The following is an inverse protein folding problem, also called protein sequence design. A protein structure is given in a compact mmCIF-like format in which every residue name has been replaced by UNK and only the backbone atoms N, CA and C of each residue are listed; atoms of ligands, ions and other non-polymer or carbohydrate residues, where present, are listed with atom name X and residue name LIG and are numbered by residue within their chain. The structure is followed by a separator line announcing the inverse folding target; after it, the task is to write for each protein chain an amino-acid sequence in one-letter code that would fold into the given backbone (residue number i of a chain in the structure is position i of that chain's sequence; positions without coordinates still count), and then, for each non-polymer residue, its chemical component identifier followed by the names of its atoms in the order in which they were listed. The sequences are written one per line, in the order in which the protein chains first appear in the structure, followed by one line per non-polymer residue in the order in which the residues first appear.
data_IF_039077450859
#
_entry.id   IF_039077450859
#
_cell.length_a   1.000
_cell.length_b   1.000
_cell.length_c   1.000
_cell.angle_alpha   90.00
_cell.angle_beta   90.00
_cell.angle_gamma   90.00
#
_symmetry.space_group_name_H-M   'P 1'
#
loop_
_entity.id
_entity.type
_entity.pdbx_description
1 polymer ?
#
# COMPACT_ATOMS: atom_id res chain seq x y z
N UNK A 1 30.38 -55.55 61.22
CA UNK A 1 29.16 -54.82 61.93
C UNK A 1 28.09 -54.31 60.88
N UNK A 2 26.63 -53.78 61.49
CA UNK A 2 25.52 -53.65 60.82
C UNK A 2 25.51 -52.31 60.94
N UNK A 3 25.52 -51.07 60.11
CA UNK A 3 25.61 -49.55 61.09
C UNK A 3 23.95 -49.21 61.12
N UNK A 4 24.03 -48.67 62.29
CA UNK A 4 22.50 -48.04 62.80
C UNK A 4 21.74 -47.44 62.34
N UNK A 5 20.20 -46.66 62.52
CA UNK A 5 19.34 -45.53 62.37
C UNK A 5 20.29 -44.05 62.95
N UNK A 6 21.21 -43.04 61.89
CA UNK A 6 21.05 -41.61 62.59
C UNK A 6 20.17 -40.91 63.11
N UNK A 7 20.71 -40.18 63.92
CA UNK A 7 19.93 -39.18 64.55
C UNK A 7 19.49 -38.02 63.63
N UNK A 8 18.18 -37.38 63.80
CA UNK A 8 17.79 -36.21 63.14
C UNK A 8 18.14 -34.81 63.64
N UNK A 9 18.93 -34.35 63.24
CA UNK A 9 18.73 -33.02 63.58
C UNK A 9 18.08 -31.49 62.88
N UNK A 10 17.82 -30.33 63.55
CA UNK A 10 17.37 -29.73 62.53
C UNK A 10 18.41 -28.49 62.14
N UNK A 11 18.10 -27.85 60.83
CA UNK A 11 18.86 -27.38 60.23
C UNK A 11 18.38 -25.47 60.27
N UNK A 12 19.10 -25.03 60.75
CA UNK A 12 18.46 -23.42 61.27
C UNK A 12 19.54 -22.46 59.79
N UNK A 13 18.71 -22.30 58.54
CA UNK A 13 19.25 -21.70 57.68
C UNK A 13 19.35 -20.24 58.25
N UNK A 14 20.55 -19.54 57.69
CA UNK A 14 20.98 -18.27 57.73
C UNK A 14 19.70 -17.67 57.31
N UNK A 15 19.31 -16.23 57.79
CA UNK A 15 18.04 -15.13 57.80
C UNK A 15 18.48 -14.79 56.18
N UNK A 16 17.99 -15.49 55.34
CA UNK A 16 17.73 -15.30 53.95
C UNK A 16 16.57 -14.36 54.19
N UNK A 17 16.74 -12.98 53.01
CA UNK A 17 15.71 -12.71 52.47
C UNK A 17 14.59 -13.82 51.41
N UNK A 18 13.84 -14.39 52.08
CA UNK A 18 12.87 -15.04 51.05
C UNK A 18 11.74 -14.14 51.17
N UNK A 19 11.57 -14.10 49.68
CA UNK A 19 10.01 -12.96 49.00
C UNK A 19 11.21 -11.78 48.20
N UNK A 20 9.45 -11.84 47.53
CA UNK A 20 10.02 -10.09 46.92
C UNK A 20 10.55 -9.36 47.36
N UNK A 21 11.10 -8.43 46.82
CA UNK A 21 12.29 -7.08 47.04
C UNK A 21 11.06 -6.22 46.59
N UNK A 22 11.21 -5.03 47.61
CA UNK A 22 10.27 -3.90 47.57
C UNK A 22 10.85 -3.28 46.39
N UNK A 23 9.81 -2.13 46.00
CA UNK A 23 10.32 -1.33 44.51
C UNK A 23 11.57 -0.87 44.87
N UNK A 24 11.51 0.31 46.35
CA UNK A 24 12.63 0.75 46.51
C UNK A 24 14.15 -0.04 46.60
N UNK A 25 14.13 -1.41 47.05
CA UNK A 25 15.53 -1.94 47.09
C UNK A 25 15.69 -2.46 45.18
N UNK A 26 15.10 -2.56 44.21
CA UNK A 26 14.95 -2.72 43.32
C UNK A 26 15.60 -1.47 42.56
N UNK A 27 14.77 -0.65 42.53
CA UNK A 27 15.26 0.42 41.78
C UNK A 27 16.94 0.76 42.51
N UNK A 28 17.38 0.63 44.13
CA UNK A 28 19.13 0.97 44.51
C UNK A 28 19.61 -0.63 43.73
N UNK A 29 19.06 -1.56 43.31
CA UNK A 29 20.00 -2.67 42.53
C UNK A 29 20.25 -2.93 40.98
N UNK A 30 18.91 -1.53 40.70
CA UNK A 30 19.39 -1.46 39.08
C UNK A 30 20.11 -0.56 38.69
N UNK A 31 20.44 0.50 39.97
CA UNK A 31 21.08 2.02 39.86
C UNK A 31 22.43 0.84 40.24
N UNK A 32 22.93 0.46 40.45
CA UNK A 32 24.42 -0.05 41.28
C UNK A 32 24.58 -1.09 40.31
N UNK A 33 24.03 -1.59 39.24
CA UNK A 33 24.27 -2.77 38.22
C UNK A 33 25.43 -2.42 36.88
N UNK A 34 26.01 -3.40 36.71
CA UNK A 34 27.23 -3.22 35.60
C UNK A 34 26.42 -2.08 34.03
N UNK A 35 25.21 -2.74 34.46
CA UNK A 35 24.75 -2.34 32.52
C UNK A 35 23.37 -1.40 32.74
N UNK A 36 23.59 -0.42 34.43
CA UNK A 36 22.90 0.58 34.87
C UNK A 36 22.90 1.52 33.48
N UNK A 37 21.72 1.97 32.88
CA UNK A 37 21.64 2.98 31.35
C UNK A 37 22.06 2.47 30.59
N UNK A 38 22.01 1.04 30.07
CA UNK A 38 22.69 0.19 28.43
C UNK A 38 21.38 0.14 28.05
N UNK A 39 20.66 -0.45 29.06
CA UNK A 39 19.32 -1.35 28.74
C UNK A 39 17.65 -0.37 29.16
N UNK A 40 17.89 0.75 29.72
CA UNK A 40 17.06 1.29 30.17
C UNK A 40 16.05 2.21 29.47
N UNK A 41 16.07 2.18 27.90
CA UNK A 41 16.04 2.75 27.35
C UNK A 41 14.95 1.68 26.35
N UNK A 42 13.76 1.44 26.33
CA UNK A 42 12.86 0.70 25.89
C UNK A 42 12.73 1.42 24.22
N UNK A 43 13.22 0.21 23.36
CA UNK A 43 12.85 0.80 21.93
C UNK A 43 11.65 -0.01 21.45
N UNK A 44 11.03 0.88 21.13
CA UNK A 44 9.67 0.09 20.30
C UNK A 44 10.13 0.13 19.25
N UNK A 45 10.13 -1.09 17.98
CA UNK A 45 10.60 -1.07 16.87
C UNK A 45 9.20 -1.59 16.15
N UNK A 46 8.46 -0.10 14.90
CA UNK A 46 7.63 -0.73 14.31
C UNK A 46 7.46 -2.02 13.45
N UNK A 47 6.26 -2.28 13.65
CA UNK A 47 6.20 -3.77 13.50
C UNK A 47 5.65 -4.21 12.62
N UNK A 48 6.56 -5.26 11.50
CA UNK A 48 6.06 -5.64 10.70
C UNK A 48 4.54 -5.82 9.80
N UNK A 49 3.70 -5.67 10.96
CA UNK A 49 2.45 -5.90 10.56
C UNK A 49 1.98 -4.41 10.56
N UNK A 50 2.30 -3.67 11.20
CA UNK A 50 2.16 -1.73 11.29
C UNK A 50 2.37 -1.76 9.60
N UNK A 51 4.00 -2.06 9.41
CA UNK A 51 4.09 -2.00 8.62
C UNK A 51 3.33 -2.27 7.02
N UNK A 52 3.35 -3.49 6.67
CA UNK A 52 2.09 -3.94 6.06
C UNK A 52 1.02 -3.56 5.97
N UNK A 53 0.12 -3.16 6.94
CA UNK A 53 -1.04 -2.58 6.51
C UNK A 53 -0.73 -1.21 6.65
N UNK A 54 -0.06 -0.66 7.02
CA UNK A 54 0.12 0.79 6.24
C UNK A 54 0.31 1.00 4.66
N UNK A 55 1.27 0.04 3.81
CA UNK A 55 1.46 -0.32 2.85
C UNK A 55 0.08 -0.60 2.27
N UNK A 56 -1.25 -1.23 2.41
CA UNK A 56 -2.05 -2.10 2.34
C UNK A 56 -3.13 -0.85 1.81
N UNK A 57 -3.11 -0.53 3.21
CA UNK A 57 -3.90 1.27 3.22
C UNK A 57 -3.62 2.50 2.11
N UNK A 58 -1.99 2.63 2.33
CA UNK A 58 -1.47 3.74 1.35
C UNK A 58 -1.82 2.77 -0.24
N UNK A 59 -1.82 1.68 -0.69
CA UNK A 59 -2.32 1.08 -1.93
C UNK A 59 -3.66 1.07 -2.23
N UNK A 60 -4.33 0.93 -1.40
CA UNK A 60 -5.87 1.17 -1.64
C UNK A 60 -6.10 2.99 -1.76
N UNK A 61 -5.87 3.52 -1.76
CA UNK A 61 -6.31 4.93 -1.43
C UNK A 61 -5.56 5.52 -2.61
N UNK A 62 -4.51 4.81 -3.27
CA UNK A 62 -3.73 5.24 -4.60
C UNK A 62 -4.80 4.80 -5.54
N UNK A 63 -5.10 3.07 -5.75
CA UNK A 63 -6.25 3.04 -6.51
C UNK A 63 -7.61 3.22 -6.50
N UNK A 64 -7.87 3.94 -5.42
CA UNK A 64 -9.49 4.68 -5.33
C UNK A 64 -9.13 6.11 -6.12
N UNK A 65 -8.16 6.98 -5.61
CA UNK A 65 -7.72 7.89 -6.35
C UNK A 65 -7.36 7.68 -7.84
N UNK A 66 -6.98 6.83 -7.97
CA UNK A 66 -6.92 6.52 -9.67
C UNK A 66 -7.88 6.52 -10.48
N UNK A 67 -8.94 5.59 -9.89
CA UNK A 67 -10.37 5.05 -10.27
C UNK A 67 -11.16 6.37 -10.29
N UNK A 68 -10.90 7.46 -9.26
CA UNK A 68 -11.65 8.42 -9.68
C UNK A 68 -11.56 9.65 -10.62
N UNK A 69 -9.98 9.69 -10.64
CA UNK A 69 -9.46 10.01 -11.66
C UNK A 69 -9.73 10.04 -13.05
N UNK A 70 -9.65 8.77 -13.44
CA UNK A 70 -10.31 7.63 -14.62
C UNK A 70 -11.87 8.16 -14.84
N UNK A 71 -12.21 7.73 -13.79
CA UNK A 71 -13.56 8.18 -13.92
C UNK A 71 -14.59 10.02 -14.50
N UNK A 72 -13.10 10.75 -13.57
CA UNK A 72 -13.65 12.22 -14.00
C UNK A 72 -12.92 12.25 -15.55
N UNK A 73 -12.11 11.99 -15.91
CA UNK A 73 -11.00 11.95 -17.97
C UNK A 73 -12.14 11.42 -18.49
N UNK A 74 -12.41 10.26 -17.99
CA UNK A 74 -14.27 9.81 -18.80
C UNK A 74 -15.51 10.50 -19.17
N UNK A 75 -15.82 10.71 -18.14
CA UNK A 75 -16.35 12.22 -17.68
C UNK A 75 -16.60 13.59 -18.96
N UNK A 76 -15.36 14.20 -18.70
CA UNK A 76 -14.91 15.06 -19.04
C UNK A 76 -14.98 14.38 -20.88
N UNK A 77 -14.16 13.32 -21.57
CA UNK A 77 -14.15 13.11 -22.58
C UNK A 77 -15.40 13.07 -23.39
N UNK A 78 -16.51 12.77 -22.28
CA UNK A 78 -17.91 12.59 -22.72
C UNK A 78 -18.45 14.06 -23.09
N UNK A 79 -18.40 15.15 -22.12
CA UNK A 79 -18.55 16.10 -22.20
C UNK A 79 -18.65 16.72 -23.76
N UNK A 80 -16.98 16.37 -23.64
CA UNK A 80 -17.03 17.24 -25.81
C UNK A 80 -16.70 16.30 -26.63
N UNK A 81 -17.38 14.82 -26.74
CA UNK A 81 -18.45 14.51 -27.64
C UNK A 81 -19.70 14.89 -27.95
N UNK A 82 -20.42 15.19 -26.46
CA UNK A 82 -21.40 15.92 -26.39
C UNK A 82 -22.04 17.12 -27.06
N UNK A 83 -20.86 18.11 -27.27
CA UNK A 83 -20.90 19.84 -28.01
C UNK A 83 -21.03 19.50 -29.65
N UNK A 84 -21.21 18.17 -30.39
CA UNK A 84 -21.47 17.91 -31.72
C UNK A 84 -22.27 17.21 -31.99
N UNK A 85 -23.09 17.23 -31.49
CA UNK A 85 -24.36 16.74 -31.81
C UNK A 85 -25.81 17.50 -31.28
N UNK A 86 -25.63 18.66 -31.42
CA UNK A 86 -27.01 19.37 -32.12
C UNK A 86 -26.84 20.00 -33.28
N UNK A 87 -27.09 19.27 -34.48
CA UNK A 87 -27.43 19.98 -35.59
C UNK A 87 -27.81 18.21 -36.71
N UNK A 88 -29.39 18.22 -36.57
CA UNK A 88 -29.39 17.84 -37.96
C UNK A 88 -29.45 16.91 -38.75
N UNK A 89 -29.55 15.61 -38.31
CA UNK A 89 -29.29 14.62 -39.08
C UNK A 89 -30.07 13.28 -38.77
N UNK A 90 -31.37 13.36 -38.73
CA UNK A 90 -32.22 11.89 -38.94
C UNK A 90 -31.96 11.33 -39.96
N UNK A 91 -32.80 10.09 -39.68
CA UNK A 91 -32.42 8.78 -40.70
C UNK A 91 -31.74 8.85 -41.87
N UNK A 92 -32.26 10.00 -42.74
CA UNK A 92 -31.93 10.05 -44.19
C UNK A 92 -30.45 10.17 -44.28
N UNK A 93 -29.28 10.68 -43.00
CA UNK A 93 -28.23 10.40 -43.04
C UNK A 93 -27.45 8.76 -43.07
N UNK A 94 -28.12 8.05 -42.43
CA UNK A 94 -27.64 6.79 -42.82
C UNK A 94 -28.15 6.07 -43.97
N UNK A 95 -29.48 6.39 -44.60
CA UNK A 95 -29.23 5.75 -46.12
C UNK A 95 -28.38 6.22 -46.78
N UNK A 96 -28.11 7.72 -46.99
CA UNK A 96 -26.96 8.41 -47.67
C UNK A 96 -25.47 7.24 -47.01
N UNK A 97 -25.02 7.30 -46.40
CA UNK A 97 -23.98 6.42 -46.55
C UNK A 97 -23.75 4.71 -46.64
N UNK A 98 -24.89 4.28 -46.86
CA UNK A 98 -24.91 2.82 -47.68
C UNK A 98 -24.68 2.89 -49.21
N UNK A 99 -25.33 4.13 -50.11
CA UNK A 99 -25.86 3.96 -51.24
C UNK A 99 -24.15 4.88 -51.73
N UNK A 100 -23.24 5.00 -51.29
CA UNK A 100 -22.58 5.75 -52.16
C UNK A 100 -22.41 7.16 -52.67
N UNK A 101 -22.10 8.16 -51.96
CA UNK A 101 -21.66 9.41 -52.55
C UNK A 101 -20.57 9.98 -51.66
N UNK A 102 -19.04 10.14 -51.74
CA UNK A 102 -18.44 11.02 -50.91
C UNK A 102 -18.54 12.58 -51.38
N UNK A 103 -18.07 13.45 -50.87
CA UNK A 103 -16.54 13.86 -50.50
C UNK A 103 -16.56 15.30 -49.47
N UNK A 104 -15.40 15.03 -48.05
CA UNK A 104 -14.95 16.44 -47.85
C UNK A 104 -15.91 16.66 -46.44
N UNK A 105 -14.86 16.92 -45.36
CA UNK A 105 -15.26 17.18 -44.21
C UNK A 105 -14.62 16.13 -42.95
N UNK A 106 -13.31 16.03 -42.56
CA UNK A 106 -12.48 16.47 -41.46
C UNK A 106 -13.54 14.89 -40.02
N UNK A 107 -14.03 14.28 -40.39
CA UNK A 107 -14.68 13.18 -39.37
C UNK A 107 -14.05 11.90 -39.53
N UNK A 108 -13.81 11.66 -38.47
CA UNK A 108 -12.73 9.79 -38.65
C UNK A 108 -13.92 9.08 -38.57
N UNK A 109 -13.71 8.13 -39.87
CA UNK A 109 -14.67 7.10 -39.66
C UNK A 109 -15.02 6.70 -38.29
N UNK A 110 -16.10 5.63 -37.91
CA UNK A 110 -16.70 5.01 -37.22
C UNK A 110 -15.63 3.79 -36.51
N UNK A 111 -15.20 3.35 -37.56
CA UNK A 111 -13.46 2.17 -37.94
C UNK A 111 -12.44 2.96 -36.78
N UNK A 112 -12.66 4.73 -37.53
CA UNK A 112 -11.15 5.21 -37.15
C UNK A 112 -11.29 5.75 -36.17
N UNK A 113 -12.28 6.09 -35.29
CA UNK A 113 -12.67 6.07 -34.02
C UNK A 113 -12.26 4.87 -33.16
N UNK A 114 -12.53 3.89 -33.51
CA UNK A 114 -12.80 2.64 -32.99
C UNK A 114 -10.99 2.66 -32.54
N UNK A 115 -10.40 2.52 -33.85
CA UNK A 115 -8.86 2.02 -34.04
C UNK A 115 -8.02 3.02 -32.98
N UNK A 116 -8.42 4.24 -32.96
CA UNK A 116 -7.86 5.31 -32.21
C UNK A 116 -8.15 5.60 -30.56
N UNK A 117 -9.28 5.15 -30.36
CA UNK A 117 -9.58 4.35 -29.07
C UNK A 117 -8.88 3.13 -28.73
N UNK A 118 -8.90 2.39 -29.12
CA UNK A 118 -7.77 0.95 -28.70
C UNK A 118 -6.62 1.11 -28.91
N UNK A 119 -6.34 2.07 -29.60
CA UNK A 119 -4.98 2.55 -29.56
C UNK A 119 -4.57 3.28 -28.62
N UNK A 120 -5.30 4.38 -27.93
CA UNK A 120 -5.27 5.19 -26.86
C UNK A 120 -4.99 4.87 -25.83
N UNK A 121 -6.03 3.74 -25.86
CA UNK A 121 -6.36 2.67 -24.24
C UNK A 121 -4.81 1.98 -24.75
N UNK A 122 -4.60 0.62 -25.02
CA UNK A 122 -3.61 -0.15 -25.11
C UNK A 122 -2.07 0.85 -24.50
N UNK A 123 -2.19 1.64 -25.88
CA UNK A 123 -1.08 2.73 -25.27
C UNK A 123 -0.87 3.68 -24.48
N UNK A 124 -1.71 3.72 -23.59
CA UNK A 124 -1.73 4.37 -21.97
C UNK A 124 -1.49 3.35 -20.73
N UNK A 125 -2.49 1.97 -20.69
CA UNK A 125 -1.89 1.10 -19.80
C UNK A 125 -0.68 0.83 -20.28
N UNK A 126 -0.24 0.51 -21.39
CA UNK A 126 1.38 -0.17 -21.37
C UNK A 126 2.31 0.87 -21.31
N UNK A 127 1.97 1.75 -21.16
CA UNK A 127 2.99 3.39 -21.65
C UNK A 127 2.68 3.38 -19.72
N UNK A 128 2.05 3.20 -19.06
CA UNK A 128 2.31 3.75 -17.44
C UNK A 128 2.95 2.24 -16.69
N UNK A 129 2.69 1.26 -17.20
CA UNK A 129 3.27 -0.15 -16.70
C UNK A 129 4.50 -0.11 -17.17
N UNK A 130 5.11 0.54 -18.20
CA UNK A 130 6.62 0.35 -18.24
C UNK A 130 7.21 1.72 -17.70
N UNK A 131 6.91 2.72 -17.78
CA UNK A 131 7.04 3.52 -16.60
C UNK A 131 7.09 3.56 -15.43
N UNK A 132 5.95 2.88 -14.71
CA UNK A 132 6.18 2.37 -13.41
C UNK A 132 7.21 1.46 -13.09
N UNK A 133 7.12 0.27 -14.30
CA UNK A 133 8.52 -0.43 -14.03
C UNK A 133 9.66 -0.64 -13.96
N UNK A 134 10.25 -0.10 -14.97
CA UNK A 134 11.31 0.67 -15.87
C UNK A 134 11.83 2.03 -15.03
N UNK A 135 11.24 3.00 -14.58
CA UNK A 135 11.28 4.28 -14.15
C UNK A 135 11.17 3.72 -12.48
N UNK A 136 10.70 3.35 -11.92
CA UNK A 136 10.16 2.71 -10.67
C UNK A 136 10.74 2.02 -10.06
N UNK A 137 11.64 0.85 -11.09
CA UNK A 137 12.81 0.34 -10.64
C UNK A 137 14.01 0.68 -10.30
N UNK A 138 14.43 1.37 -11.29
CA UNK A 138 15.73 2.38 -11.62
C UNK A 138 16.38 3.37 -10.48
N UNK A 139 15.29 4.47 -10.54
CA UNK A 139 14.93 5.14 -9.81
C UNK A 139 14.43 5.19 -8.45
N UNK A 140 13.99 4.50 -7.67
CA UNK A 140 13.06 4.42 -6.56
C UNK A 140 13.23 3.49 -4.88
N UNK A 141 14.41 2.80 -5.26
CA UNK A 141 14.74 2.04 -3.94
C UNK A 141 15.97 2.06 -3.25
N UNK A 142 16.36 3.59 -3.15
CA UNK A 142 16.96 3.71 -1.73
C UNK A 142 16.52 4.59 -0.90
N UNK A 143 15.73 4.61 0.09
CA UNK A 143 16.02 4.78 1.68
C UNK A 143 15.97 3.93 2.28
N UNK A 144 16.98 3.84 2.93
CA UNK A 144 17.41 4.04 4.38
C UNK A 144 16.32 4.30 5.37
#
# INVERSE_FOLDING_TARGET
GRPGVTERVFVLPPRSQIGPITAAQRQALIAGSIVAGVYEKAVDRASAHEAIKARVEATMADETAAKEQAASMARTAKDQAGAAADDDGGLLGSLGGLLGGGKSGRRMSAGEQLFKSAASAIGSEVGRQIIRGVLGGIFGSKRR
#
